data_IF_505847306288
#
_entry.id   IF_505847306288
#
_cell.length_a   1.000
_cell.length_b   1.000
_cell.length_c   1.000
_cell.angle_alpha   90.00
_cell.angle_beta   90.00
_cell.angle_gamma   90.00
#
_symmetry.space_group_name_H-M   'P 1'
#
loop_
_entity.id
_entity.type
_entity.pdbx_description
1 polymer ?
#
# COMPACT_ATOMS: atom_id res chain seq x y z
N UNK A 1 8.22 6.60 -16.38
CA UNK A 1 7.86 7.95 -16.60
C UNK A 1 7.57 8.88 -18.07
N UNK A 2 8.65 8.35 -18.80
CA UNK A 2 8.10 9.36 -20.09
C UNK A 2 7.17 8.62 -21.01
N UNK A 3 6.07 7.42 -20.46
CA UNK A 3 5.22 7.26 -21.48
C UNK A 3 3.67 8.30 -20.54
N UNK A 4 4.11 8.18 -19.29
CA UNK A 4 2.97 9.00 -18.79
C UNK A 4 3.10 10.31 -18.82
N UNK A 5 3.87 11.14 -18.74
CA UNK A 5 4.24 12.79 -19.33
C UNK A 5 3.89 12.71 -20.58
N UNK A 6 4.19 11.90 -21.53
CA UNK A 6 3.74 11.89 -23.14
C UNK A 6 1.94 12.24 -23.26
N UNK A 7 1.36 11.29 -22.79
CA UNK A 7 -0.32 10.93 -22.27
C UNK A 7 -0.71 12.27 -21.55
N UNK A 8 -0.18 12.82 -20.97
CA UNK A 8 -0.84 14.03 -20.37
C UNK A 8 -0.64 15.62 -21.24
N UNK A 9 0.54 14.98 -22.11
CA UNK A 9 0.63 16.44 -22.67
C UNK A 9 -0.81 16.67 -24.18
N UNK A 10 -1.10 15.13 -24.77
CA UNK A 10 -1.73 15.24 -25.88
C UNK A 10 -3.41 14.65 -25.59
N UNK A 11 -3.72 14.39 -24.45
CA UNK A 11 -4.78 13.85 -23.95
C UNK A 11 -5.14 13.96 -22.10
N UNK A 12 -6.29 13.92 -21.64
CA UNK A 12 -6.55 14.20 -20.45
C UNK A 12 -5.92 13.02 -19.60
N UNK A 13 -6.12 13.49 -18.50
CA UNK A 13 -5.08 12.33 -17.19
C UNK A 13 -5.72 11.43 -17.11
N UNK A 14 -6.89 11.06 -17.62
CA UNK A 14 -8.02 9.70 -17.45
C UNK A 14 -7.15 8.60 -19.14
N UNK A 15 -6.55 9.26 -19.68
CA UNK A 15 -5.62 8.50 -20.93
C UNK A 15 -4.86 7.32 -20.12
N UNK A 16 -4.15 7.54 -18.86
CA UNK A 16 -3.60 6.97 -18.29
C UNK A 16 -4.35 5.62 -17.20
N UNK A 17 -5.77 5.58 -17.11
CA UNK A 17 -6.48 4.80 -16.47
C UNK A 17 -7.08 3.63 -17.36
N UNK A 18 -7.15 4.09 -19.03
CA UNK A 18 -7.54 3.34 -19.79
C UNK A 18 -6.49 2.47 -20.33
N UNK A 19 -5.16 3.02 -20.21
CA UNK A 19 -4.28 2.39 -20.85
C UNK A 19 -3.57 0.98 -19.55
N UNK A 20 -3.79 1.44 -18.31
CA UNK A 20 -4.27 0.39 -16.71
C UNK A 20 -5.22 -0.68 -17.17
N UNK A 21 -6.68 0.18 -17.46
CA UNK A 21 -7.47 -1.05 -17.74
C UNK A 21 -7.05 -1.80 -18.88
N UNK A 22 -6.93 -1.54 -20.15
CA UNK A 22 -6.64 -2.08 -21.21
C UNK A 22 -5.54 -3.02 -21.16
N UNK A 23 -4.43 -2.85 -20.08
CA UNK A 23 -3.56 -3.86 -19.70
C UNK A 23 -4.44 -4.89 -18.40
N UNK A 24 -4.77 -4.40 -17.95
CA UNK A 24 -5.00 -5.65 -17.06
C UNK A 24 -6.66 -6.42 -17.59
N UNK A 25 -7.28 -6.25 -18.97
CA UNK A 25 -7.98 -6.88 -19.70
C UNK A 25 -7.55 -7.85 -20.18
N UNK A 26 -6.00 -7.54 -21.32
CA UNK A 26 -5.27 -8.46 -21.93
C UNK A 26 -4.44 -8.98 -20.75
N UNK A 27 -4.33 -9.12 -19.49
CA UNK A 27 -4.03 -10.00 -18.25
C UNK A 27 -4.98 -10.92 -18.12
N UNK A 28 -6.50 -10.56 -17.97
CA UNK A 28 -7.52 -11.51 -17.92
C UNK A 28 -7.72 -12.36 -18.66
N UNK A 29 -7.72 -11.91 -19.80
CA UNK A 29 -7.87 -12.60 -21.25
C UNK A 29 -7.27 -13.64 -20.68
N UNK A 30 -5.72 -13.80 -20.45
CA UNK A 30 -4.28 -14.72 -20.64
C UNK A 30 -4.31 -15.28 -19.69
N UNK A 31 -5.35 -15.20 -18.22
CA UNK A 31 -5.41 -15.72 -17.51
C UNK A 31 -6.06 -16.52 -17.70
N UNK A 32 -7.20 -16.55 -18.59
CA UNK A 32 -8.40 -17.33 -18.86
C UNK A 32 -7.74 -18.77 -19.48
N UNK A 33 -6.51 -18.45 -19.92
CA UNK A 33 -5.69 -19.12 -21.14
C UNK A 33 -4.93 -20.37 -20.28
N UNK A 34 -4.60 -19.92 -18.98
CA UNK A 34 -3.70 -20.73 -18.07
C UNK A 34 -4.44 -21.87 -17.37
N UNK A 35 -4.32 -23.21 -17.44
CA UNK A 35 -5.11 -23.86 -16.58
C UNK A 35 -5.19 -23.86 -15.06
N UNK A 36 -6.09 -23.79 -14.57
CA UNK A 36 -6.15 -23.46 -12.95
C UNK A 36 -5.63 -24.46 -12.48
N UNK A 37 -4.51 -24.02 -11.75
CA UNK A 37 -3.53 -24.96 -10.80
C UNK A 37 -4.34 -24.62 -9.32
N UNK A 38 -5.37 -25.03 -9.54
CA UNK A 38 -6.03 -25.67 -8.16
C UNK A 38 -5.84 -26.16 -7.53
N UNK A 39 -5.67 -26.36 -6.56
CA UNK A 39 -5.13 -27.13 -4.99
C UNK A 39 -6.56 -27.52 -4.69
N UNK A 40 -6.39 -28.93 -4.92
CA UNK A 40 -8.01 -29.48 -4.51
C UNK A 40 -7.90 -29.87 -2.89
N UNK A 41 -6.64 -29.53 -1.96
CA UNK A 41 -5.97 -29.93 -0.21
C UNK A 41 -6.17 -28.30 -0.48
N UNK A 42 -6.19 -27.78 -0.75
CA UNK A 42 -6.23 -26.21 -0.22
C UNK A 42 -6.63 -25.72 1.29
N UNK A 43 -5.83 -25.31 2.35
CA UNK A 43 -6.07 -25.23 3.56
C UNK A 43 -7.62 -24.40 3.56
N UNK A 44 -8.36 -24.13 3.88
CA UNK A 44 -9.78 -23.44 4.49
C UNK A 44 -9.10 -21.81 4.79
N UNK A 45 -9.21 -20.65 3.90
CA UNK A 45 -8.56 -19.25 4.30
C UNK A 45 -9.69 -18.91 5.48
N UNK A 46 -8.87 -18.01 6.30
CA UNK A 46 -9.66 -17.38 8.10
C UNK A 46 -10.36 -16.39 7.45
N UNK A 47 -11.14 -16.38 6.74
CA UNK A 47 -11.48 -15.39 6.46
C UNK A 47 -11.88 -14.03 7.98
N UNK A 48 -12.33 -14.37 8.92
CA UNK A 48 -12.26 -13.93 9.91
C UNK A 48 -11.21 -13.02 10.27
N UNK A 49 -9.79 -13.70 10.37
CA UNK A 49 -8.54 -12.97 10.42
C UNK A 49 -8.40 -12.34 9.27
N UNK A 50 -8.67 -12.38 7.86
CA UNK A 50 -8.33 -11.75 7.26
C UNK A 50 -9.17 -10.53 7.25
N UNK A 51 -10.49 -10.41 7.67
CA UNK A 51 -11.31 -8.65 7.64
C UNK A 51 -10.84 -8.36 8.79
N UNK A 52 -10.30 -9.25 10.27
CA UNK A 52 -9.75 -8.74 11.49
C UNK A 52 -8.53 -7.70 10.74
N UNK A 53 -7.66 -8.33 10.36
CA UNK A 53 -6.42 -7.64 9.87
C UNK A 53 -6.57 -6.38 8.98
N UNK A 54 -7.40 -6.87 8.00
CA UNK A 54 -7.93 -6.16 6.84
C UNK A 54 -8.70 -4.53 7.68
N UNK A 55 -9.42 -4.86 8.84
CA UNK A 55 -10.14 -3.35 9.31
C UNK A 55 -8.64 -2.98 9.97
N UNK A 56 -8.06 -3.47 10.89
CA UNK A 56 -7.35 -2.73 10.96
C UNK A 56 -6.23 -2.04 10.73
N UNK A 57 -5.63 -2.59 9.60
CA UNK A 57 -4.77 -1.67 8.63
C UNK A 57 -5.84 -0.37 8.42
N UNK A 58 -6.45 -0.75 8.11
CA UNK A 58 -7.73 0.18 7.15
C UNK A 58 -8.01 1.78 7.82
N UNK A 59 -8.60 0.88 9.52
CA UNK A 59 -8.18 1.80 10.73
C UNK A 59 -7.22 2.45 10.69
N UNK A 60 -6.54 2.16 11.08
CA UNK A 60 -4.77 3.04 11.38
C UNK A 60 -4.37 3.88 10.55
N UNK A 61 -4.78 3.69 9.24
CA UNK A 61 -4.33 4.09 7.64
C UNK A 61 -5.51 5.09 7.97
N UNK A 62 -6.48 5.20 8.13
CA UNK A 62 -7.57 6.40 7.85
C UNK A 62 -6.91 7.51 9.12
N UNK A 63 -6.60 6.60 10.20
CA UNK A 63 -5.84 7.96 11.03
C UNK A 63 -4.84 8.60 10.43
N UNK A 64 -3.95 7.90 9.72
CA UNK A 64 -2.66 8.90 9.31
C UNK A 64 -3.05 9.50 8.48
N UNK A 65 -4.17 9.34 7.64
CA UNK A 65 -4.44 9.95 6.37
C UNK A 65 -5.08 10.96 6.63
N UNK A 66 -5.68 11.21 7.86
CA UNK A 66 -6.76 12.17 7.84
C UNK A 66 -6.34 13.55 9.69
N UNK A 67 -4.53 12.55 9.49
CA UNK A 67 -3.78 13.82 10.85
C UNK A 67 -3.52 14.75 9.59
N UNK A 68 -3.15 15.27 8.89
CA UNK A 68 -3.02 16.28 8.25
C UNK A 68 -4.03 17.12 7.75
N UNK A 69 -5.18 16.92 8.13
CA UNK A 69 -6.64 18.13 7.92
C UNK A 69 -7.24 18.31 9.62
N UNK A 70 -7.26 16.95 9.81
CA UNK A 70 -7.80 17.31 11.93
C UNK A 70 -6.35 17.61 12.68
N UNK A 71 -5.34 17.44 12.58
CA UNK A 71 -3.97 17.25 13.15
C UNK A 71 -3.96 16.46 14.04
N UNK A 72 -2.81 16.11 14.26
CA UNK A 72 -2.27 14.48 15.30
C UNK A 72 -2.76 14.74 16.35
N UNK A 73 -3.26 15.34 17.28
CA UNK A 73 -3.82 14.93 18.43
C UNK A 73 -5.46 15.30 18.62
N UNK A 74 -6.21 15.03 17.53
CA UNK A 74 -7.60 14.88 17.19
C UNK A 74 -7.80 13.94 17.75
N UNK A 75 -9.24 13.96 18.77
CA UNK A 75 -9.53 12.67 18.89
C UNK A 75 -10.02 11.66 17.85
N UNK A 76 -10.21 11.97 17.22
CA UNK A 76 -10.58 11.06 15.62
C UNK A 76 -9.40 10.49 15.32
N UNK A 77 -8.34 11.08 15.04
CA UNK A 77 -7.33 10.72 14.56
C UNK A 77 -6.45 9.66 15.73
N UNK A 78 -6.24 10.25 16.55
CA UNK A 78 -5.92 9.04 18.20
C UNK A 78 -6.82 7.77 18.05
N UNK A 79 -8.25 8.36 18.31
CA UNK A 79 -9.04 7.24 18.45
C UNK A 79 -8.64 6.13 17.34
N UNK A 80 -8.30 6.27 15.93
CA UNK A 80 -8.52 5.61 14.39
C UNK A 80 -7.14 4.79 14.96
N UNK A 81 -5.99 5.39 15.40
CA UNK A 81 -4.31 4.87 15.11
C UNK A 81 -4.65 3.50 16.13
N UNK A 82 -5.31 4.16 17.64
CA UNK A 82 -5.73 3.36 18.57
C UNK A 82 -6.19 2.02 18.28
N UNK A 83 -7.54 2.57 17.82
CA UNK A 83 -8.27 1.14 17.35
C UNK A 83 -7.75 0.53 16.28
N UNK A 84 -6.65 0.96 15.54
CA UNK A 84 -5.98 -0.07 14.72
C UNK A 84 -5.62 -0.77 15.35
N UNK A 85 -4.26 -0.09 16.26
CA UNK A 85 -3.54 -1.19 17.30
C UNK A 85 -4.24 -1.92 18.22
N UNK A 86 -5.35 -1.79 18.50
CA UNK A 86 -6.30 -2.47 19.27
C UNK A 86 -6.86 -3.83 18.46
N UNK A 87 -6.79 -3.27 17.02
CA UNK A 87 -7.54 -4.47 16.18
C UNK A 87 -6.32 -5.31 15.76
N UNK A 88 -5.25 -5.02 15.56
CA UNK A 88 -3.98 -6.26 15.96
C UNK A 88 -3.76 -6.79 16.25
N UNK A 89 -3.89 -6.51 17.94
CA UNK A 89 -3.99 -6.79 19.10
C UNK A 89 -5.10 -8.08 19.04
N UNK A 90 -6.62 -7.51 18.88
CA UNK A 90 -7.34 -8.60 18.73
C UNK A 90 -6.79 -10.02 17.70
N UNK A 91 -6.37 -9.26 16.76
CA UNK A 91 -5.95 -10.70 15.51
C UNK A 91 -5.20 -11.45 16.39
N UNK A 92 -3.99 -10.58 16.51
CA UNK A 92 -2.52 -11.85 17.42
C UNK A 92 -3.63 -12.96 18.60
N UNK A 93 -4.84 -12.57 18.78
CA UNK A 93 -5.43 -13.35 19.85
C UNK A 93 -6.42 -14.29 19.19
N UNK A 94 -6.99 -13.82 18.56
CA UNK A 94 -7.53 -14.68 17.36
C UNK A 94 -7.34 -15.87 16.86
N UNK A 95 -6.00 -15.17 16.10
CA UNK A 95 -5.12 -15.88 15.09
C UNK A 95 -4.27 -16.97 16.69
N UNK A 96 -4.33 -16.92 17.66
CA UNK A 96 -3.33 -18.18 18.19
C UNK A 96 -4.52 -19.19 18.43
N UNK A 97 -6.34 -19.00 18.64
CA UNK A 97 -6.90 -19.85 18.94
C UNK A 97 -7.44 -20.54 17.62
N UNK A 98 -7.06 -20.19 16.41
CA UNK A 98 -7.68 -20.76 15.56
C UNK A 98 -7.06 -22.08 14.85
N UNK A 99 -6.98 -23.31 14.27
CA UNK A 99 -6.73 -24.45 13.86
C UNK A 99 -5.99 -24.21 12.51
N UNK A 100 -6.38 -23.33 11.67
CA UNK A 100 -5.87 -23.14 10.44
C UNK A 100 -5.28 -21.39 10.61
N UNK A 101 -4.62 -21.01 11.19
CA UNK A 101 -4.00 -19.52 11.00
C UNK A 101 -3.59 -18.98 9.96
N UNK A 102 -4.23 -18.37 9.59
CA UNK A 102 -3.23 -17.26 8.26
C UNK A 102 -2.08 -16.90 8.38
N UNK A 103 -1.69 -16.56 10.04
CA UNK A 103 -0.19 -16.22 9.81
C UNK A 103 0.54 -16.57 11.71
N UNK A 104 1.15 -17.08 11.18
CA UNK A 104 1.89 -17.86 13.08
C UNK A 104 2.63 -16.95 13.93
N UNK A 105 1.98 -16.30 14.35
CA UNK A 105 1.96 -15.00 15.50
C UNK A 105 2.67 -15.55 16.28
N UNK A 106 2.95 -16.71 16.22
CA UNK A 106 3.59 -17.50 17.59
C UNK A 106 5.31 -16.92 16.79
N UNK A 107 5.97 -16.74 15.85
CA UNK A 107 7.13 -16.28 15.09
C UNK A 107 7.37 -15.01 15.22
N UNK A 108 6.33 -14.44 15.97
CA UNK A 108 7.32 -13.01 16.29
C UNK A 108 7.59 -12.82 17.51
N UNK A 109 7.16 -14.19 18.40
CA UNK A 109 8.19 -14.37 19.30
C UNK A 109 9.08 -14.69 19.66
N UNK A 110 10.12 -15.26 18.07
CA UNK A 110 11.59 -15.34 17.77
C UNK A 110 11.93 -13.93 17.38
N UNK A 111 13.02 -13.68 17.99
CA UNK A 111 13.73 -12.82 17.95
C UNK A 111 14.29 -12.10 16.49
N UNK A 112 14.49 -13.61 15.78
CA UNK A 112 14.90 -13.17 14.45
C UNK A 112 13.64 -12.75 13.67
N UNK A 113 12.78 -13.33 13.53
CA UNK A 113 11.50 -13.10 12.58
C UNK A 113 10.85 -11.72 13.02
N UNK A 114 10.78 -11.66 14.65
CA UNK A 114 10.40 -9.62 14.72
C UNK A 114 11.39 -8.97 13.92
N UNK A 115 13.05 -9.30 14.26
CA UNK A 115 13.63 -8.03 13.91
C UNK A 115 13.85 -8.02 12.02
N UNK A 116 13.81 -8.84 11.35
CA UNK A 116 13.43 -9.40 10.14
C UNK A 116 12.58 -8.47 9.64
N UNK A 117 11.01 -8.38 10.30
CA UNK A 117 9.84 -8.33 9.69
C UNK A 117 10.10 -6.63 10.25
N UNK A 118 10.82 -6.18 11.29
CA UNK A 118 10.93 -4.98 11.41
C UNK A 118 12.06 -4.01 10.33
N UNK A 119 12.96 -5.11 10.35
CA UNK A 119 13.51 -4.39 9.00
C UNK A 119 12.68 -4.05 7.49
N UNK A 120 12.27 -5.08 7.14
CA UNK A 120 11.43 -4.93 5.71
C UNK A 120 10.55 -3.90 6.50
N UNK A 121 10.12 -3.65 7.15
CA UNK A 121 8.81 -2.60 7.17
C UNK A 121 9.49 -1.58 7.12
N UNK A 122 10.35 -1.23 8.35
CA UNK A 122 11.41 -0.38 7.86
C UNK A 122 11.87 0.62 6.94
N UNK A 123 12.51 -0.59 6.25
CA UNK A 123 13.09 -0.33 4.81
C UNK A 123 11.75 -0.06 3.85
N UNK A 124 10.43 -0.45 3.50
CA UNK A 124 9.71 0.29 2.69
C UNK A 124 8.79 1.56 2.89
N UNK A 125 9.06 1.19 4.61
CA UNK A 125 8.39 2.64 5.09
C UNK A 125 9.26 3.69 4.51
N UNK A 126 11.05 3.58 4.62
CA UNK A 126 11.98 4.52 4.15
C UNK A 126 12.01 5.24 3.21
N UNK A 127 11.93 3.75 2.47
CA UNK A 127 11.95 3.91 0.42
C UNK A 127 10.34 4.28 -0.03
N UNK A 128 9.27 4.04 0.37
CA UNK A 128 7.95 5.26 0.14
C UNK A 128 8.62 6.40 0.53
N UNK A 129 9.01 7.19 1.94
CA UNK A 129 8.67 7.87 2.46
C UNK A 129 9.67 8.96 1.77
N UNK A 130 11.28 8.16 1.26
CA UNK A 130 12.09 8.93 0.26
C UNK A 130 11.23 9.87 -1.07
N UNK A 131 10.88 8.48 -1.51
CA UNK A 131 10.36 8.52 -3.07
C UNK A 131 9.19 9.91 -2.72
N UNK A 132 8.55 9.43 -2.16
CA UNK A 132 7.46 10.78 -1.92
C UNK A 132 7.82 12.20 -1.31
N UNK A 133 8.88 12.25 -0.69
CA UNK A 133 9.09 13.66 -0.55
C UNK A 133 10.35 13.90 -1.53
N UNK A 134 11.37 12.84 -2.47
CA UNK A 134 11.68 13.11 -3.28
C UNK A 134 11.06 13.94 -4.88
N UNK A 135 9.77 13.52 -4.52
CA UNK A 135 8.90 14.23 -6.18
C UNK A 135 8.37 15.32 -5.29
N UNK A 136 8.01 15.45 -4.09
CA UNK A 136 7.64 16.91 -3.80
C UNK A 136 8.57 17.73 -3.71
N UNK A 137 9.87 17.68 -3.78
CA UNK A 137 11.34 18.28 -3.35
C UNK A 137 11.35 18.98 -4.89
N UNK A 138 11.53 17.78 -6.04
CA UNK A 138 11.62 18.00 -7.34
C UNK A 138 10.85 18.62 -8.14
N UNK A 139 9.68 19.15 -7.14
CA UNK A 139 8.39 19.43 -7.98
C UNK A 139 8.39 20.89 -7.39
N UNK A 140 7.98 21.27 -6.17
CA UNK A 140 7.73 22.53 -5.27
C UNK A 140 8.85 22.70 -4.78
N UNK A 141 10.68 22.34 -4.83
CA UNK A 141 11.45 23.14 -4.74
C UNK A 141 12.73 23.57 -5.94
N UNK A 142 12.76 22.80 -7.13
CA UNK A 142 13.09 22.62 -7.68
C UNK A 142 12.55 23.38 -9.00
N UNK A 143 11.30 23.20 -9.14
CA UNK A 143 9.73 23.90 -9.89
C UNK A 143 10.51 23.46 -11.28
N UNK A 144 10.63 22.24 -11.38
CA UNK A 144 10.86 20.96 -12.59
C UNK A 144 9.40 20.67 -12.30
N UNK A 145 9.19 21.82 -13.82
CA UNK A 145 7.29 21.00 -14.12
C UNK A 145 7.74 19.88 -14.96
N UNK A 146 6.93 18.87 -14.87
CA UNK A 146 7.14 17.34 -15.74
C UNK A 146 7.47 17.22 -16.94
N UNK A 147 7.20 18.57 -17.63
CA UNK A 147 7.72 18.68 -18.90
C UNK A 147 8.89 20.00 -19.43
N UNK A 148 9.08 20.68 -18.78
CA UNK A 148 9.80 21.95 -19.04
C UNK A 148 11.48 21.61 -19.40
N UNK A 149 12.03 21.87 -20.51
CA UNK A 149 13.40 21.51 -21.12
C UNK A 149 14.32 22.35 -20.16
N UNK A 150 15.86 21.91 -19.35
CA UNK A 150 16.38 22.85 -19.10
C UNK A 150 17.28 23.78 -19.37
N UNK A 151 17.13 24.30 -20.66
CA UNK A 151 18.09 25.43 -21.27
C UNK A 151 17.05 26.28 -21.56
N UNK A 152 17.77 27.67 -21.21
CA UNK A 152 16.59 29.12 -21.70
C UNK A 152 16.56 29.33 -22.78
N UNK A 153 15.61 29.36 -22.84
CA UNK A 153 15.00 29.97 -24.83
C UNK A 153 16.08 31.62 -25.01
N UNK A 154 16.86 31.09 -26.04
CA UNK A 154 17.41 32.27 -26.31
C UNK A 154 16.30 33.31 -27.13
N UNK A 155 15.98 34.85 -26.11
CA UNK A 155 15.03 35.75 -26.72
C UNK A 155 15.13 36.24 -28.10
#
# INVERSE_FOLDING_TARGET
>A
MLGSGTLLHFRSWQSTFWAFSGFAGLIFVLACTVSSSRDEEATPLDWVGAAVIGAAVAVFVLGVVQAPAHGWGDPLVCGCRAGGVVLAVIFGFVEVRRRHPLLDVRLFSRPDFATGAATITTFFMAMFGFFFVMMQFVQLVMGYSPIRPPWPSPR
#
